data_IF_867062943184
#
_entry.id   IF_867062943184
#
_cell.length_a   1.000
_cell.length_b   1.000
_cell.length_c   1.000
_cell.angle_alpha   90.00
_cell.angle_beta   90.00
_cell.angle_gamma   90.00
#
_symmetry.space_group_name_H-M   'P 1'
#
loop_
_entity.id
_entity.type
_entity.pdbx_description
1 polymer ?
#
# COMPACT_ATOMS: atom_id res chain seq x y z
N UNK A 1 31.76 -59.14 11.86
CA UNK A 1 30.71 -59.90 12.46
C UNK A 1 30.82 -59.62 14.12
N UNK A 2 30.13 -59.41 14.64
CA UNK A 2 29.97 -58.66 15.68
C UNK A 2 30.83 -59.19 17.21
N UNK A 3 30.78 -58.06 18.27
CA UNK A 3 30.97 -58.09 19.66
C UNK A 3 31.32 -56.82 19.83
N UNK A 4 30.60 -56.33 21.34
CA UNK A 4 29.04 -56.89 22.06
C UNK A 4 29.63 -55.29 23.18
N UNK A 5 28.03 -54.81 23.23
CA UNK A 5 27.60 -54.25 24.74
C UNK A 5 28.18 -53.53 25.66
N UNK A 6 28.00 -52.03 25.88
CA UNK A 6 27.83 -51.92 27.36
C UNK A 6 26.91 -50.37 27.21
N UNK A 7 25.71 -50.26 28.56
CA UNK A 7 24.78 -49.18 28.05
C UNK A 7 25.44 -47.95 29.07
N UNK A 8 24.48 -46.95 28.68
CA UNK A 8 24.12 -45.93 29.47
C UNK A 8 22.31 -45.44 29.16
N UNK A 9 21.53 -45.48 30.05
CA UNK A 9 20.54 -45.10 30.67
C UNK A 9 20.82 -43.98 31.18
N UNK A 10 19.50 -42.70 30.82
CA UNK A 10 19.18 -41.24 31.24
C UNK A 10 18.24 -40.82 30.79
N UNK A 11 17.19 -40.79 31.66
CA UNK A 11 16.02 -40.52 32.08
C UNK A 11 15.61 -38.70 31.48
N UNK A 12 14.69 -38.31 30.98
CA UNK A 12 14.32 -36.72 31.58
C UNK A 12 14.59 -36.16 30.25
N UNK A 13 13.59 -35.19 29.58
CA UNK A 13 12.39 -34.29 30.25
C UNK A 13 11.61 -34.27 28.96
N UNK A 14 10.02 -34.53 29.29
CA UNK A 14 9.49 -33.88 28.63
C UNK A 14 9.20 -32.13 28.66
N UNK A 15 9.27 -31.58 27.73
CA UNK A 15 8.94 -30.32 26.91
C UNK A 15 7.42 -30.15 26.88
N UNK A 16 7.17 -29.65 27.98
CA UNK A 16 5.62 -28.83 27.71
C UNK A 16 5.54 -27.59 26.80
N UNK A 17 4.31 -27.86 25.82
CA UNK A 17 3.92 -26.91 25.11
C UNK A 17 3.28 -25.75 25.41
N UNK A 18 4.24 -24.33 25.78
CA UNK A 18 3.70 -23.09 25.90
C UNK A 18 3.51 -22.60 24.74
N UNK A 19 2.18 -22.54 24.85
CA UNK A 19 1.43 -21.36 23.52
C UNK A 19 2.37 -19.64 23.79
N UNK A 20 2.78 -19.54 22.34
CA UNK A 20 3.69 -18.18 22.64
C UNK A 20 2.08 -17.36 23.27
N UNK A 21 2.19 -16.49 23.95
CA UNK A 21 1.35 -15.36 24.19
C UNK A 21 1.99 -14.26 23.44
N UNK A 22 0.78 -13.69 22.45
CA UNK A 22 1.16 -12.17 21.74
C UNK A 22 1.86 -10.81 22.74
N UNK A 23 3.23 -10.95 22.73
CA UNK A 23 3.60 -9.56 23.08
C UNK A 23 4.86 -9.35 21.97
N UNK A 24 4.36 -8.14 21.62
CA UNK A 24 4.80 -7.13 20.32
C UNK A 24 5.78 -7.85 20.26
N UNK A 25 6.09 -8.28 18.84
CA UNK A 25 6.71 -8.20 17.93
C UNK A 25 7.06 -7.29 17.34
N UNK A 26 8.16 -6.44 17.45
CA UNK A 26 8.60 -5.35 17.01
C UNK A 26 8.62 -5.50 15.62
N UNK A 27 7.96 -4.64 14.75
CA UNK A 27 7.55 -4.85 13.36
C UNK A 27 8.92 -4.59 12.56
N UNK A 28 9.98 -5.36 11.92
CA UNK A 28 10.66 -5.27 11.44
C UNK A 28 10.93 -4.39 9.97
N UNK A 29 9.37 -4.32 9.74
CA UNK A 29 9.02 -3.27 8.92
C UNK A 29 9.09 -2.01 9.11
N UNK A 30 9.86 -1.48 8.00
CA UNK A 30 9.89 0.46 8.21
C UNK A 30 8.40 0.91 8.11
N UNK A 31 8.23 1.93 9.02
CA UNK A 31 6.69 2.57 8.99
C UNK A 31 6.36 3.38 7.21
N UNK A 32 5.36 2.73 7.26
CA UNK A 32 4.84 3.73 5.58
C UNK A 32 5.25 5.11 5.77
N UNK A 33 5.98 5.53 5.16
CA UNK A 33 6.87 6.63 5.04
C UNK A 33 7.12 7.21 3.73
N UNK A 34 5.64 6.96 3.05
CA UNK A 34 5.73 7.39 1.72
C UNK A 34 5.86 8.99 1.04
N UNK A 35 6.63 9.19 0.30
CA UNK A 35 6.76 10.91 -0.32
C UNK A 35 6.03 11.04 -1.33
N UNK A 36 6.21 10.61 -2.20
CA UNK A 36 5.17 10.47 -3.40
C UNK A 36 4.50 9.31 -3.70
N UNK A 37 3.15 9.46 -4.05
CA UNK A 37 2.64 8.71 -5.19
C UNK A 37 2.33 8.53 -6.28
N UNK A 38 2.91 8.28 -7.33
CA UNK A 38 3.38 8.70 -8.60
C UNK A 38 2.49 7.43 -9.61
N UNK A 39 3.26 6.92 -10.43
CA UNK A 39 2.02 5.71 -10.99
C UNK A 39 1.76 4.74 -9.99
N UNK A 40 0.65 4.22 -10.27
CA UNK A 40 -0.48 2.95 -10.23
C UNK A 40 -0.89 2.08 -10.87
N UNK A 41 -0.73 0.74 -10.26
CA UNK A 41 -1.72 -0.19 -11.46
C UNK A 41 -1.73 -1.35 -10.22
N UNK A 42 -2.74 -2.03 -11.11
CA UNK A 42 -3.21 -3.43 -10.59
C UNK A 42 -2.69 -4.79 -11.14
N UNK A 43 -2.37 -5.95 -10.16
CA UNK A 43 -1.91 -6.84 -10.86
C UNK A 43 -3.36 -7.34 -10.78
N UNK A 44 -3.69 -8.72 -11.28
CA UNK A 44 -4.81 -9.02 -11.86
C UNK A 44 -6.00 -9.37 -10.34
N UNK A 45 -5.28 -10.32 -9.25
CA UNK A 45 -5.19 -10.33 -7.83
C UNK A 45 -5.79 -9.28 -7.01
N UNK A 46 -5.81 -8.11 -7.32
CA UNK A 46 -5.96 -6.96 -6.61
C UNK A 46 -4.94 -6.67 -5.81
N UNK A 47 -3.80 -6.45 -5.94
CA UNK A 47 -2.41 -6.17 -5.44
C UNK A 47 -2.25 -4.66 -5.82
N UNK A 48 -2.20 -3.33 -5.33
CA UNK A 48 -2.02 -2.07 -5.70
C UNK A 48 -0.45 -2.10 -5.63
N UNK A 49 0.31 -1.53 -6.63
CA UNK A 49 1.47 -1.07 -7.02
C UNK A 49 1.37 0.56 -6.68
N UNK A 50 2.28 0.68 -5.86
CA UNK A 50 2.56 2.77 -6.25
C UNK A 50 3.91 3.04 -5.56
N UNK A 51 4.36 3.63 -6.87
CA UNK A 51 5.54 4.10 -7.27
C UNK A 51 5.73 5.36 -6.16
N UNK A 52 7.23 5.28 -5.78
CA UNK A 52 7.55 6.58 -5.00
C UNK A 52 8.95 6.76 -5.58
N UNK A 53 8.72 8.07 -6.16
CA UNK A 53 10.20 8.26 -7.27
C UNK A 53 10.90 9.36 -6.10
N UNK A 54 10.30 9.34 -5.21
CA UNK A 54 11.11 10.36 -4.12
C UNK A 54 12.27 9.40 -3.47
N UNK A 55 11.04 8.42 -3.28
CA UNK A 55 12.06 7.74 -1.71
C UNK A 55 12.69 6.39 -2.88
N UNK A 56 12.42 6.46 -4.04
CA UNK A 56 13.01 5.23 -4.93
C UNK A 56 12.84 3.93 -4.65
N UNK A 57 11.17 4.06 -4.16
CA UNK A 57 10.61 2.74 -3.89
C UNK A 57 9.18 2.67 -4.34
N UNK A 58 9.02 1.12 -4.28
CA UNK A 58 7.84 0.54 -4.98
C UNK A 58 7.29 0.09 -3.77
N UNK A 59 5.72 0.23 -3.37
CA UNK A 59 4.60 -0.67 -2.39
C UNK A 59 4.04 -1.12 -3.12
N UNK A 60 3.65 -2.20 -2.36
CA UNK A 60 2.13 -3.35 -2.88
C UNK A 60 1.36 -3.45 -1.71
N UNK A 61 0.45 -2.75 -2.03
CA UNK A 61 -0.76 -3.05 -1.16
C UNK A 61 -1.99 -4.32 -1.35
N UNK A 62 -2.25 -4.73 -0.62
CA UNK A 62 -3.50 -5.98 -0.46
C UNK A 62 -4.79 -5.08 -0.78
N UNK A 63 -5.37 -5.16 -1.64
CA UNK A 63 -7.02 -4.49 -2.19
C UNK A 63 -8.05 -5.38 -2.00
N UNK A 64 -8.00 -6.25 -0.13
CA UNK A 64 -9.49 -6.96 -0.77
C UNK A 64 -10.85 -6.83 -1.23
N UNK A 65 -11.14 -7.37 -1.89
CA UNK A 65 -12.17 -7.02 -2.80
C UNK A 65 -13.13 -8.12 -3.21
N UNK A 66 -14.50 -7.92 -3.05
CA UNK A 66 -15.18 -8.71 -3.27
C UNK A 66 -16.54 -8.09 -4.70
N UNK A 67 -16.51 -9.60 -5.56
CA UNK A 67 -17.61 -8.86 -6.99
C UNK A 67 -18.31 -8.67 -6.76
N UNK A 68 -18.61 -7.22 -6.98
CA UNK A 68 -20.32 -6.23 -6.89
C UNK A 68 -20.91 -6.62 -8.33
N UNK A 69 -22.03 -7.00 -7.96
CA UNK A 69 -23.09 -6.91 -9.10
C UNK A 69 -23.22 -5.77 -9.60
N UNK A 70 -22.64 -4.93 -9.78
CA UNK A 70 -22.73 -3.92 -10.74
C UNK A 70 -22.94 -3.97 -12.26
N UNK A 71 -23.55 -3.32 -12.98
CA UNK A 71 -23.57 -2.68 -14.56
C UNK A 71 -22.62 -1.95 -14.71
N UNK A 72 -21.09 -2.45 -15.29
CA UNK A 72 -20.40 -1.62 -15.66
C UNK A 72 -21.22 -0.27 -16.32
N UNK A 73 -21.42 1.15 -16.41
CA UNK A 73 -21.55 1.74 -16.92
C UNK A 73 -20.39 3.17 -17.22
N UNK A 74 -20.75 3.56 -18.23
CA UNK A 74 -19.71 5.17 -18.30
C UNK A 74 -20.09 6.06 -17.13
N UNK A 75 -19.01 6.10 -16.49
CA UNK A 75 -19.35 6.65 -15.80
C UNK A 75 -18.63 8.38 -15.49
N UNK A 76 -19.66 9.44 -15.42
CA UNK A 76 -18.66 11.14 -15.53
C UNK A 76 -18.86 11.38 -14.39
N UNK A 77 -17.51 11.74 -14.12
CA UNK A 77 -17.67 12.73 -12.67
C UNK A 77 -16.93 13.89 -12.97
N UNK A 78 -17.71 14.99 -12.77
CA UNK A 78 -17.15 16.38 -12.97
C UNK A 78 -16.47 16.93 -11.83
N UNK A 79 -15.70 17.50 -12.36
CA UNK A 79 -14.78 18.35 -11.27
C UNK A 79 -14.15 17.82 -10.09
N UNK A 80 -13.66 16.13 -10.20
CA UNK A 80 -13.65 15.82 -9.82
C UNK A 80 -12.10 15.96 -9.09
N UNK A 81 -11.31 16.96 -9.14
CA UNK A 81 -10.43 17.78 -8.20
C UNK A 81 -10.86 18.30 -7.22
N UNK A 82 -12.23 19.71 -7.78
CA UNK A 82 -12.75 20.06 -6.51
C UNK A 82 -12.80 19.46 -5.48
N UNK A 83 -13.58 18.01 -5.89
CA UNK A 83 -14.59 17.18 -4.93
C UNK A 83 -12.98 17.00 -3.92
N UNK A 84 -12.21 16.23 -5.12
CA UNK A 84 -11.11 16.14 -3.61
C UNK A 84 -10.88 16.75 -2.93
N UNK A 85 -10.42 17.93 -3.55
CA UNK A 85 -10.06 19.39 -3.05
C UNK A 85 -10.88 19.26 -1.84
N UNK A 86 -12.77 19.45 -1.82
CA UNK A 86 -13.36 19.22 -0.98
C UNK A 86 -13.02 18.13 0.61
N UNK A 87 -13.16 17.04 -0.46
CA UNK A 87 -12.90 15.95 0.73
C UNK A 87 -11.32 16.20 1.58
N UNK A 88 -10.17 16.75 1.01
CA UNK A 88 -9.03 16.62 1.93
C UNK A 88 -9.49 18.19 2.98
N UNK A 89 -10.32 19.21 2.46
CA UNK A 89 -10.01 20.29 3.28
C UNK A 89 -9.69 21.15 3.30
N UNK A 90 -8.60 21.14 1.39
CA UNK A 90 -8.15 22.20 0.69
C UNK A 90 -8.41 22.65 0.21
N UNK A 91 -7.67 23.80 -0.34
CA UNK A 91 -8.08 24.83 -1.07
C UNK A 91 -8.34 24.31 -2.58
N UNK A 92 -9.14 24.47 -3.62
CA UNK A 92 -9.32 24.55 -5.23
C UNK A 92 -8.11 24.68 -5.62
N UNK A 93 -7.43 23.72 -6.71
CA UNK A 93 -5.83 23.82 -7.09
C UNK A 93 -4.91 23.58 -6.36
N UNK A 94 -5.19 23.36 -4.85
CA UNK A 94 -4.07 22.41 -4.07
C UNK A 94 -4.25 20.96 -4.09
N UNK A 95 -4.50 20.71 -5.04
CA UNK A 95 -4.31 18.96 -5.28
C UNK A 95 -4.16 18.82 -6.91
N UNK A 96 -2.97 17.71 -6.70
CA UNK A 96 -2.39 17.40 -8.23
C UNK A 96 -2.68 15.89 -8.47
N UNK A 97 -3.05 15.78 -9.59
CA UNK A 97 -3.57 14.16 -9.98
C UNK A 97 -2.47 13.43 -10.26
N UNK A 98 -1.54 12.66 -10.33
CA UNK A 98 -0.75 12.17 -10.38
C UNK A 98 -0.65 10.47 -11.78
N UNK A 99 -1.98 9.74 -11.21
CA UNK A 99 -2.17 8.93 -12.07
C UNK A 99 -3.48 8.23 -11.48
N UNK A 100 -4.21 7.63 -12.29
CA UNK A 100 -4.97 6.54 -12.14
C UNK A 100 -5.34 5.40 -12.33
N UNK A 101 -5.51 4.17 -11.82
CA UNK A 101 -5.86 2.79 -11.63
C UNK A 101 -7.12 2.45 -11.17
N UNK A 102 -8.22 1.35 -11.93
CA UNK A 102 -9.38 0.51 -11.72
C UNK A 102 -8.94 -1.02 -10.97
N UNK A 103 -9.58 -1.09 -10.23
CA UNK A 103 -9.14 -2.24 -9.85
C UNK A 103 -9.90 -3.60 -10.61
N UNK A 104 -8.93 -4.79 -10.54
CA UNK A 104 -10.02 -5.72 -11.52
C UNK A 104 -11.25 -6.19 -11.11
N UNK A 105 -11.34 -6.02 -9.92
CA UNK A 105 -12.87 -6.97 -9.13
C UNK A 105 -13.76 -5.98 -9.26
N UNK A 106 -13.55 -5.08 -8.02
CA UNK A 106 -15.09 -3.88 -7.80
C UNK A 106 -15.02 -3.09 -8.79
N UNK A 107 -13.74 -2.74 -9.62
CA UNK A 107 -14.17 -1.62 -10.78
C UNK A 107 -14.20 -0.27 -9.78
N UNK A 108 -13.70 -0.33 -8.63
CA UNK A 108 -13.26 1.24 -7.99
C UNK A 108 -12.74 1.92 -8.88
N UNK A 109 -12.39 2.91 -9.03
CA UNK A 109 -11.05 3.60 -9.40
C UNK A 109 -10.78 4.49 -8.14
N UNK A 110 -8.83 4.32 -8.11
CA UNK A 110 -7.98 4.66 -7.08
C UNK A 110 -7.27 5.81 -7.97
N UNK A 111 -7.40 6.90 -7.37
CA UNK A 111 -6.81 8.68 -8.07
C UNK A 111 -5.35 8.53 -6.96
N UNK A 112 -4.63 8.88 -7.41
CA UNK A 112 -3.20 8.83 -6.78
C UNK A 112 -2.73 10.39 -6.51
N UNK A 113 -2.68 11.19 -5.58
CA UNK A 113 -2.83 12.58 -6.07
C UNK A 113 -1.51 12.94 -4.92
N UNK A 114 -1.37 13.99 -5.19
CA UNK A 114 -0.16 15.08 -4.56
C UNK A 114 -1.46 16.17 -3.69
N UNK A 115 -1.29 16.31 -2.39
CA UNK A 115 -1.84 17.66 -1.34
C UNK A 115 -0.43 18.56 -1.79
N UNK A 116 -0.91 19.55 -2.18
CA UNK A 116 -0.43 20.71 -2.35
C UNK A 116 -0.24 21.62 -1.20
N UNK A 117 0.30 21.82 0.01
CA UNK A 117 0.30 22.71 1.01
C UNK A 117 1.54 24.38 1.37
N UNK A 118 1.55 25.43 1.46
CA UNK A 118 2.10 26.12 1.57
C UNK A 118 3.78 26.01 1.52
N UNK A 119 4.09 24.65 2.29
CA UNK A 119 5.46 24.65 2.53
C UNK A 119 6.13 22.93 2.47
N UNK A 120 5.13 22.12 2.06
CA UNK A 120 5.47 20.88 2.12
C UNK A 120 4.24 20.50 1.23
N UNK A 121 4.31 19.07 0.52
CA UNK A 121 3.70 18.22 -0.43
C UNK A 121 3.24 16.75 0.05
N UNK A 122 2.25 16.27 0.36
CA UNK A 122 1.69 14.83 0.73
C UNK A 122 1.08 14.42 -0.39
N UNK A 123 1.48 13.17 -0.39
CA UNK A 123 0.86 11.77 -1.15
C UNK A 123 -0.42 11.64 -0.54
N UNK A 124 -1.44 11.67 -1.32
CA UNK A 124 -2.67 10.48 -1.01
C UNK A 124 -3.22 9.56 -2.18
N UNK A 125 -4.05 8.48 -1.74
CA UNK A 125 -4.90 7.79 -2.72
C UNK A 125 -6.31 8.17 -2.04
N UNK A 126 -7.02 8.38 -3.12
CA UNK A 126 -8.48 8.81 -3.11
C UNK A 126 -8.93 7.70 -4.02
N UNK A 127 -9.96 6.77 -3.42
CA UNK A 127 -10.87 5.73 -4.03
C UNK A 127 -12.18 6.56 -4.66
N UNK A 128 -12.51 6.08 -5.58
CA UNK A 128 -14.12 6.35 -6.10
C UNK A 128 -14.76 5.08 -6.20
N UNK A 129 -15.67 4.96 -5.37
CA UNK A 129 -17.15 3.39 -5.40
C UNK A 129 -17.82 3.27 -6.46
N UNK A 130 -18.04 2.46 -7.31
CA UNK A 130 -19.31 2.46 -8.31
C UNK A 130 -19.98 3.10 -8.17
N UNK A 131 -20.23 3.45 -6.45
CA UNK A 131 -21.63 4.05 -6.49
C UNK A 131 -21.14 5.81 -6.71
N UNK A 132 -20.32 5.71 -7.16
CA UNK A 132 -19.76 7.32 -7.24
C UNK A 132 -19.25 8.33 -5.74
N UNK A 133 -18.95 7.06 -4.70
CA UNK A 133 -18.56 7.62 -3.65
C UNK A 133 -16.96 8.14 -3.34
N UNK A 134 -16.37 8.82 -3.16
CA UNK A 134 -15.30 9.70 -2.99
C UNK A 134 -14.64 9.42 -1.18
N UNK A 135 -13.66 8.84 -0.98
CA UNK A 135 -13.25 8.26 -0.13
C UNK A 135 -11.92 8.32 -0.05
N UNK A 136 -10.81 8.70 1.11
CA UNK A 136 -9.69 9.14 1.29
C UNK A 136 -9.05 7.84 1.60
N UNK A 137 -8.05 6.92 1.08
CA UNK A 137 -7.79 5.51 1.21
C UNK A 137 -6.84 5.47 2.33
N UNK A 138 -7.07 4.83 3.80
CA UNK A 138 -6.28 4.94 4.97
C UNK A 138 -5.05 3.54 4.57
N UNK A 139 -4.00 4.16 3.81
CA UNK A 139 -3.19 2.97 3.45
C UNK A 139 -2.49 2.19 5.23
N UNK A 140 -2.35 3.08 6.09
CA UNK A 140 -1.71 2.28 7.41
C UNK A 140 -2.69 0.99 7.79
N UNK A 141 -4.06 1.11 6.83
CA UNK A 141 -4.67 -0.21 7.63
C UNK A 141 -4.99 -1.41 6.89
N UNK A 142 -4.37 -1.50 5.74
CA UNK A 142 -3.51 -2.55 4.71
C UNK A 142 -2.71 -2.98 4.83
N UNK A 143 -2.68 -4.36 4.64
CA UNK A 143 -1.56 -5.29 4.33
C UNK A 143 -0.42 -4.49 3.35
N UNK A 144 0.59 -4.47 3.67
CA UNK A 144 1.86 -3.94 2.35
C UNK A 144 3.02 -4.55 2.46
N UNK A 145 3.45 -4.06 1.07
CA UNK A 145 5.11 -4.60 1.21
C UNK A 145 5.43 -3.66 0.50
N UNK A 146 6.99 -2.84 0.54
CA UNK A 146 8.08 -2.41 0.09
C UNK A 146 9.16 -2.86 -0.92
N UNK A 147 9.44 -2.52 -2.29
CA UNK A 147 10.90 -2.85 -2.15
C UNK A 147 11.48 -1.40 -2.69
N UNK A 148 12.97 -0.96 -2.09
CA UNK A 148 13.44 -0.28 -2.37
C UNK A 148 14.23 -1.21 -3.63
N UNK A 149 14.43 0.51 -4.30
CA UNK A 149 15.03 0.71 -5.74
C UNK A 149 16.45 0.87 -5.12
N UNK A 150 17.68 0.62 -5.86
CA UNK A 150 18.83 1.00 -5.46
C UNK A 150 19.26 1.43 -6.53
N UNK A 151 18.70 2.27 -7.49
CA UNK A 151 18.80 2.98 -8.95
C UNK A 151 17.86 3.99 -8.97
N UNK A 152 17.47 4.95 -8.52
CA UNK A 152 16.98 5.80 -8.77
C UNK A 152 17.29 7.40 -9.17
N UNK A 153 16.53 8.74 -10.27
CA UNK A 153 17.00 10.08 -10.21
C UNK A 153 17.25 10.35 -8.22
N UNK A 154 17.96 11.03 -8.37
CA UNK A 154 18.39 11.77 -7.04
C UNK A 154 18.37 13.04 -7.88
N UNK A 155 17.37 14.32 -7.00
CA UNK A 155 17.30 15.50 -7.44
C UNK A 155 18.53 16.52 -7.40
N UNK A 156 19.74 15.75 -7.41
CA UNK A 156 21.39 16.34 -8.09
C UNK A 156 21.86 16.52 -9.07
N UNK A 157 20.52 16.04 -10.25
CA UNK A 157 20.91 16.25 -11.68
C UNK A 157 20.76 17.42 -11.99
N UNK A 158 21.23 18.15 -12.03
CA UNK A 158 21.11 19.57 -13.05
C UNK A 158 21.42 19.08 -14.74
N UNK A 159 20.34 20.07 -15.34
CA UNK A 159 21.03 19.85 -16.68
C UNK A 159 21.82 21.25 -17.40
N UNK A 160 22.95 20.78 -17.57
CA UNK A 160 24.22 22.17 -17.93
C UNK A 160 24.08 22.58 -19.52
#
# INVERSE_FOLDING_TARGET
>A
MSTQTTHDFVLSAAVATEAPTTDGVPSTEPPLDMKFAGALTFSEDGILFVGDNHNGAVYAFEMPAEQRQSQTFPRSIRNVDARIAELLGVREGAVEINDLAVHPISKDIYISITRIESFASQPAIVKISVDSDISLLDMSRLVWRMQLLTEFPEDRTTFQ
#
